data_IF_760228810385
#
_entry.id   IF_760228810385
#
_cell.length_a   1.000
_cell.length_b   1.000
_cell.length_c   1.000
_cell.angle_alpha   90.00
_cell.angle_beta   90.00
_cell.angle_gamma   90.00
#
_symmetry.space_group_name_H-M   'P 1'
#
loop_
_entity.id
_entity.type
_entity.pdbx_description
1 polymer ?
#
# COMPACT_ATOMS: atom_id res chain seq x y z
N UNK A 1 -0.90 -28.37 25.46
CA UNK A 1 -0.64 -27.27 24.96
C UNK A 1 -0.36 -27.75 23.32
N UNK A 2 -0.64 -26.27 22.58
CA UNK A 2 -1.16 -26.47 21.63
C UNK A 2 0.57 -26.09 20.48
N UNK A 3 0.90 -26.50 19.12
CA UNK A 3 1.40 -26.35 18.85
C UNK A 3 1.71 -26.15 17.15
N UNK A 4 2.87 -25.53 16.52
CA UNK A 4 3.05 -25.42 15.34
C UNK A 4 4.37 -25.79 14.93
N UNK A 5 4.83 -26.66 13.57
CA UNK A 5 5.95 -27.21 13.37
C UNK A 5 6.04 -27.27 11.88
N UNK A 6 6.99 -27.71 11.32
CA UNK A 6 7.37 -27.70 9.92
C UNK A 6 6.08 -28.16 9.00
N UNK A 7 5.44 -29.59 9.47
CA UNK A 7 4.41 -30.17 8.91
C UNK A 7 2.96 -29.17 8.50
N UNK A 8 2.38 -28.25 9.09
CA UNK A 8 1.54 -27.31 9.81
C UNK A 8 1.41 -26.95 7.90
N UNK A 9 -0.04 -27.15 7.93
CA UNK A 9 -0.91 -26.89 6.64
C UNK A 9 -1.48 -25.24 6.66
N UNK A 10 -1.03 -24.82 5.44
CA UNK A 10 -1.99 -23.58 5.34
C UNK A 10 -3.51 -23.69 4.36
N UNK A 11 -4.87 -23.42 5.15
CA UNK A 11 -5.90 -23.32 4.44
C UNK A 11 -6.01 -21.66 4.00
N UNK A 12 -5.32 -21.86 2.65
CA UNK A 12 -5.55 -20.65 2.03
C UNK A 12 -7.45 -19.97 2.14
N UNK A 13 -7.88 -19.14 1.71
CA UNK A 13 -9.23 -18.44 1.42
C UNK A 13 -9.53 -18.76 -0.18
N UNK A 14 -11.02 -19.25 0.13
CA UNK A 14 -11.63 -19.28 -1.50
C UNK A 14 -11.18 -18.90 -2.57
N UNK A 15 -11.40 -17.51 -2.15
CA UNK A 15 -10.77 -16.41 -3.24
C UNK A 15 -9.64 -15.66 -2.76
N UNK A 16 -8.00 -15.99 -3.39
CA UNK A 16 -7.09 -15.16 -3.31
C UNK A 16 -6.69 -14.28 -4.37
N UNK A 17 -7.05 -12.92 -3.32
CA UNK A 17 -6.87 -11.83 -4.27
C UNK A 17 -5.38 -11.50 -4.18
N UNK A 18 -5.14 -10.68 -5.01
CA UNK A 18 -3.06 -10.31 -5.00
C UNK A 18 -2.75 -9.93 -3.48
N UNK A 19 -3.29 -9.27 -3.12
CA UNK A 19 -2.32 -8.85 -2.20
C UNK A 19 -2.22 -10.23 -0.77
N UNK A 20 -3.87 -10.71 -0.61
CA UNK A 20 -3.49 -11.80 -0.06
C UNK A 20 -2.64 -12.92 -0.91
N UNK A 21 -2.22 -12.92 -1.40
CA UNK A 21 -1.22 -14.01 -2.46
C UNK A 21 0.34 -13.62 -1.88
N UNK A 22 0.20 -12.35 -2.32
CA UNK A 22 1.81 -11.64 -1.88
C UNK A 22 2.03 -12.16 -0.29
N UNK A 23 1.11 -11.81 0.52
CA UNK A 23 1.36 -12.11 2.27
C UNK A 23 1.65 -13.63 2.47
N UNK A 24 0.98 -14.51 1.52
CA UNK A 24 0.96 -15.50 2.21
C UNK A 24 2.08 -16.41 1.28
N UNK A 25 3.05 -15.90 0.29
CA UNK A 25 4.28 -16.10 -0.19
C UNK A 25 5.20 -15.58 0.64
N UNK A 26 5.11 -14.02 1.54
CA UNK A 26 6.43 -14.19 2.60
C UNK A 26 6.02 -14.95 3.55
N UNK A 27 4.72 -15.20 4.16
CA UNK A 27 4.43 -16.40 5.41
C UNK A 27 5.34 -18.25 4.78
N UNK A 28 4.63 -18.15 3.56
CA UNK A 28 5.70 -19.93 3.45
C UNK A 28 7.09 -19.19 3.37
N UNK A 29 7.49 -18.92 2.81
CA UNK A 29 9.18 -18.36 3.02
C UNK A 29 9.64 -18.17 4.11
N UNK A 30 9.21 -17.39 5.39
CA UNK A 30 9.30 -16.93 6.83
C UNK A 30 9.28 -18.93 7.47
N UNK A 31 8.01 -19.09 7.08
CA UNK A 31 7.90 -20.52 7.75
C UNK A 31 9.58 -21.39 7.36
N UNK A 32 9.40 -21.38 6.27
CA UNK A 32 10.50 -22.40 5.56
C UNK A 32 11.79 -21.99 5.95
N UNK A 33 11.93 -20.96 6.17
CA UNK A 33 13.31 -20.31 7.36
C UNK A 33 13.08 -20.54 8.62
N UNK A 34 11.85 -20.88 9.62
CA UNK A 34 12.18 -20.90 10.71
C UNK A 34 11.77 -22.32 10.76
N UNK A 35 11.02 -23.70 10.07
CA UNK A 35 11.22 -25.03 10.06
C UNK A 35 11.99 -25.73 8.85
N UNK A 36 12.45 -25.05 8.35
CA UNK A 36 13.21 -25.79 7.28
C UNK A 36 12.89 -26.66 6.46
N UNK A 37 11.33 -26.57 6.48
CA UNK A 37 10.61 -27.07 5.46
C UNK A 37 9.74 -26.12 4.54
N UNK A 38 9.28 -26.00 3.60
CA UNK A 38 8.67 -25.37 2.60
C UNK A 38 7.12 -25.78 3.20
N UNK A 39 6.00 -25.09 3.69
CA UNK A 39 4.99 -25.32 4.38
C UNK A 39 4.21 -25.92 2.85
N UNK A 40 3.03 -26.90 2.84
CA UNK A 40 1.98 -27.20 2.09
C UNK A 40 0.74 -26.70 2.57
N UNK A 41 -0.07 -26.35 1.24
CA UNK A 41 -1.00 -24.93 1.37
C UNK A 41 -2.17 -26.05 0.51
N UNK A 42 -3.21 -25.83 1.06
CA UNK A 42 -4.58 -25.87 0.28
C UNK A 42 -5.64 -24.83 0.04
N UNK A 43 -6.38 -25.12 -0.98
CA UNK A 43 -7.53 -24.12 -0.43
C UNK A 43 -8.28 -24.78 0.10
N UNK A 44 -9.46 -23.69 1.04
CA UNK A 44 -10.52 -23.81 1.89
C UNK A 44 -11.45 -24.44 0.87
N UNK A 45 -12.35 -25.93 0.30
CA UNK A 45 -12.87 -26.08 -0.15
C UNK A 45 -14.08 -26.91 1.29
N UNK A 46 -15.01 -26.11 1.36
CA UNK A 46 -16.14 -26.56 2.63
C UNK A 46 -16.70 -28.27 2.48
N UNK A 47 -16.05 -29.21 1.83
CA UNK A 47 -16.25 -30.27 1.48
C UNK A 47 -14.90 -30.75 2.15
N UNK A 48 -13.92 -30.49 2.31
CA UNK A 48 -12.72 -31.34 3.25
C UNK A 48 -12.13 -30.70 4.23
N UNK A 49 -12.43 -29.82 4.74
CA UNK A 49 -12.26 -29.68 6.62
C UNK A 49 -12.56 -30.15 7.31
N UNK A 50 -13.64 -31.06 6.86
CA UNK A 50 -14.33 -32.68 7.90
C UNK A 50 -12.85 -33.73 7.79
N UNK A 51 -12.12 -34.04 6.57
CA UNK A 51 -11.34 -35.18 6.57
C UNK A 51 -10.13 -34.88 7.17
N UNK A 52 -9.56 -33.59 7.94
CA UNK A 52 -8.44 -33.15 8.11
C UNK A 52 -8.23 -33.54 9.88
N UNK A 53 -9.74 -34.08 10.54
CA UNK A 53 -10.00 -34.47 11.71
C UNK A 53 -10.30 -35.97 11.38
N UNK A 54 -9.39 -36.73 12.30
CA UNK A 54 -9.00 -38.03 12.65
C UNK A 54 -8.01 -38.44 12.92
N UNK A 55 -7.15 -37.63 14.07
CA UNK A 55 -6.25 -38.89 14.54
C UNK A 55 -5.75 -37.75 15.74
N UNK A 56 -5.35 -38.89 16.79
CA UNK A 56 -4.79 -38.58 18.44
C UNK A 56 -4.01 -37.06 17.62
N UNK A 57 -4.23 -36.04 17.79
CA UNK A 57 -2.66 -35.12 17.46
C UNK A 57 -2.34 -34.85 18.64
N UNK A 58 -1.01 -34.54 19.52
CA UNK A 58 -0.25 -34.44 20.73
C UNK A 58 -0.36 -33.06 20.57
N UNK A 59 -1.46 -32.29 20.93
CA UNK A 59 -1.86 -30.79 20.49
C UNK A 59 -1.45 -30.23 19.71
N UNK A 60 -0.66 -30.90 18.39
CA UNK A 60 -0.44 -30.48 17.29
C UNK A 60 -1.60 -29.45 16.64
N UNK A 61 -1.16 -28.55 16.18
CA UNK A 61 -1.99 -27.37 15.30
C UNK A 61 -1.88 -28.00 14.11
N UNK A 62 -2.52 -28.67 13.39
CA UNK A 62 -2.54 -29.41 11.93
C UNK A 62 -2.42 -28.18 10.64
N UNK A 63 -3.22 -27.23 10.72
CA UNK A 63 -3.72 -26.55 10.00
C UNK A 63 -3.77 -24.68 10.62
N UNK A 64 -3.26 -23.80 9.89
CA UNK A 64 -3.29 -22.48 9.67
C UNK A 64 -4.66 -21.85 8.60
N UNK A 65 -6.00 -21.80 9.31
CA UNK A 65 -6.74 -20.93 8.58
C UNK A 65 -6.86 -19.40 8.06
N UNK A 66 -6.92 -19.12 7.08
CA UNK A 66 -7.08 -18.14 6.67
C UNK A 66 -7.97 -17.48 6.08
N UNK A 67 -8.39 -16.57 6.20
CA UNK A 67 -10.14 -16.30 5.50
C UNK A 67 -10.54 -14.87 6.04
N UNK A 68 -11.77 -14.45 5.85
CA UNK A 68 -12.18 -13.31 5.88
C UNK A 68 -13.35 -13.42 6.94
N UNK A 69 -13.41 -12.91 7.38
CA UNK A 69 -14.63 -12.32 8.52
C UNK A 69 -15.85 -13.06 8.19
N UNK A 70 -17.12 -13.89 9.05
CA UNK A 70 -18.32 -13.92 8.41
C UNK A 70 -19.10 -12.97 9.17
N UNK A 71 -18.20 -12.16 10.52
CA UNK A 71 -19.52 -11.16 10.66
C UNK A 71 -18.89 -10.39 12.10
N UNK A 72 -18.67 -9.50 12.31
CA UNK A 72 -18.72 -9.05 13.14
C UNK A 72 -17.30 -9.16 15.06
N UNK A 73 -18.47 -10.47 15.19
CA UNK A 73 -18.10 -11.20 16.56
C UNK A 73 -16.71 -11.52 16.24
N UNK A 74 -15.87 -12.13 15.25
CA UNK A 74 -14.60 -12.92 14.90
C UNK A 74 -13.83 -12.00 14.63
N UNK A 75 -14.57 -10.91 13.92
CA UNK A 75 -13.48 -9.54 13.38
C UNK A 75 -14.05 -8.38 13.50
N UNK A 76 -13.87 -7.36 14.40
CA UNK A 76 -14.17 -5.91 14.25
C UNK A 76 -14.67 -5.27 12.64
N UNK A 77 -15.64 -4.74 12.63
CA UNK A 77 -16.05 -4.10 11.33
C UNK A 77 -15.45 -2.81 11.28
N UNK A 78 -14.09 -2.41 11.17
CA UNK A 78 -13.41 -1.74 10.06
C UNK A 78 -12.19 -2.03 9.39
N UNK A 79 -11.46 -1.16 7.99
CA UNK A 79 -10.74 -1.42 7.51
C UNK A 79 -9.59 -1.61 8.42
N UNK A 80 -8.91 -2.56 7.35
CA UNK A 80 -7.62 -3.58 8.35
C UNK A 80 -7.55 -4.02 9.24
N UNK A 81 -8.75 -4.61 9.98
CA UNK A 81 -9.22 -4.70 10.59
C UNK A 81 -8.80 -6.62 10.73
N UNK A 82 -8.48 -7.35 11.70
CA UNK A 82 -7.87 -8.78 11.91
C UNK A 82 -7.93 -9.27 12.94
N UNK A 83 -7.96 -10.72 13.36
CA UNK A 83 -7.79 -11.29 14.39
C UNK A 83 -7.11 -12.65 14.46
N UNK A 84 -6.56 -13.12 15.65
CA UNK A 84 -5.86 -14.69 15.82
C UNK A 84 -6.49 -15.36 16.47
N UNK A 85 -6.69 -16.18 16.69
CA UNK A 85 -7.40 -17.41 17.37
C UNK A 85 -7.22 -18.88 17.53
N UNK A 86 -7.45 -19.32 17.80
CA UNK A 86 -7.79 -20.78 17.57
C UNK A 86 -9.19 -21.44 18.00
N UNK A 87 -9.50 -22.12 17.28
CA UNK A 87 -11.06 -22.60 16.91
C UNK A 87 -10.70 -24.04 17.63
N UNK A 88 -11.98 -24.65 18.21
CA UNK A 88 -12.29 -25.71 18.66
C UNK A 88 -11.99 -26.90 17.90
N UNK A 89 -11.72 -26.73 16.48
CA UNK A 89 -11.08 -28.15 15.43
C UNK A 89 -9.44 -27.67 15.44
N UNK A 90 -9.27 -27.43 17.01
CA UNK A 90 -7.56 -26.67 16.47
C UNK A 90 -6.74 -26.27 15.61
N UNK A 91 -7.81 -25.69 14.81
CA UNK A 91 -7.16 -24.81 13.57
C UNK A 91 -6.81 -23.40 14.63
N UNK A 92 -5.52 -22.55 13.85
CA UNK A 92 -5.15 -21.31 14.06
C UNK A 92 -6.15 -20.65 13.34
N UNK A 93 -7.12 -19.91 13.52
CA UNK A 93 -7.37 -19.33 12.15
C UNK A 93 -7.22 -17.93 12.23
N UNK A 94 -6.51 -17.10 10.82
CA UNK A 94 -6.40 -16.00 11.07
C UNK A 94 -7.19 -15.16 10.26
N UNK A 95 -8.11 -14.52 10.75
CA UNK A 95 -9.45 -14.06 10.62
C UNK A 95 -9.51 -12.00 9.96
N UNK A 96 -9.75 -12.15 8.82
CA UNK A 96 -9.43 -10.81 8.34
C UNK A 96 -10.72 -10.18 7.41
N UNK A 97 -10.92 -8.60 8.37
CA UNK A 97 -12.34 -7.72 7.21
C UNK A 97 -12.09 -7.80 6.21
N UNK A 98 -10.89 -6.97 5.54
CA UNK A 98 -10.58 -7.07 3.92
C UNK A 98 -9.45 -7.90 3.51
N UNK A 99 -9.04 -7.45 3.08
CA UNK A 99 -7.37 -7.68 2.24
C UNK A 99 -6.55 -7.72 3.15
N UNK A 100 -6.01 -6.06 3.29
CA UNK A 100 -5.29 -5.63 4.31
C UNK A 100 -5.10 -5.88 5.71
N UNK A 101 -6.39 -6.61 6.12
CA UNK A 101 -6.64 -7.09 7.31
C UNK A 101 -6.36 -8.73 7.71
N UNK A 102 -6.03 -9.29 6.55
CA UNK A 102 -5.31 -10.66 6.03
C UNK A 102 -4.18 -10.80 6.13
N UNK A 103 -3.67 -9.28 4.85
CA UNK A 103 -2.02 -9.42 4.91
C UNK A 103 -1.40 -8.84 6.46
N UNK A 104 -2.01 -7.87 7.39
CA UNK A 104 -1.55 -7.71 8.61
C UNK A 104 -1.96 -9.04 9.97
N UNK A 105 -2.71 -9.70 9.83
CA UNK A 105 -2.87 -10.89 10.72
C UNK A 105 -1.64 -11.89 10.09
N UNK A 106 -1.87 -12.31 8.83
CA UNK A 106 -0.32 -12.90 8.05
C UNK A 106 1.02 -12.38 8.83
N UNK A 107 1.14 -11.07 8.99
CA UNK A 107 2.14 -10.19 8.93
C UNK A 107 2.12 -10.41 10.87
N UNK A 108 1.46 -10.23 11.18
CA UNK A 108 1.34 -10.19 12.78
C UNK A 108 1.89 -12.05 13.10
N UNK A 109 1.33 -12.91 12.50
CA UNK A 109 1.20 -14.02 12.55
C UNK A 109 2.87 -14.21 12.88
N UNK A 110 3.84 -14.01 11.36
CA UNK A 110 4.91 -14.03 11.23
C UNK A 110 6.02 -13.58 12.50
N UNK A 111 5.91 -12.18 12.52
CA UNK A 111 6.10 -11.67 13.61
C UNK A 111 6.25 -12.11 15.11
N UNK A 112 4.82 -12.77 15.37
CA UNK A 112 4.82 -12.78 16.91
C UNK A 112 4.72 -14.82 17.05
N UNK A 113 4.67 -15.56 15.74
CA UNK A 113 4.78 -16.40 15.90
C UNK A 113 6.10 -16.95 15.41
N UNK A 114 6.08 -16.92 14.39
CA UNK A 114 7.86 -17.61 13.82
C UNK A 114 8.64 -16.27 14.01
N UNK A 115 8.64 -15.34 14.82
CA UNK A 115 9.88 -14.30 15.30
C UNK A 115 10.54 -13.56 14.20
N UNK A 116 10.00 -13.48 13.02
CA UNK A 116 10.59 -12.89 11.77
C UNK A 116 10.55 -11.08 12.38
N UNK A 117 11.91 -10.55 12.16
CA UNK A 117 12.22 -9.22 12.39
C UNK A 117 11.20 -8.42 11.13
N UNK A 118 10.61 -7.20 11.25
CA UNK A 118 10.18 -6.63 10.00
C UNK A 118 11.37 -5.34 9.29
N UNK A 119 12.18 -5.74 9.59
CA UNK A 119 13.47 -5.08 9.19
C UNK A 119 14.17 -6.61 8.70
N UNK A 120 13.83 -8.04 8.67
CA UNK A 120 14.93 -9.39 8.25
C UNK A 120 15.81 -8.75 7.01
N UNK A 121 15.29 -8.41 6.36
CA UNK A 121 16.10 -8.30 4.85
C UNK A 121 17.03 -7.20 4.94
N UNK A 122 16.60 -5.53 5.12
CA UNK A 122 17.75 -5.03 5.31
C UNK A 122 18.53 -5.04 6.60
N UNK A 123 18.31 -6.02 7.23
CA UNK A 123 18.85 -5.92 8.73
C UNK A 123 19.88 -6.69 8.40
N UNK A 124 19.20 -7.72 7.78
CA UNK A 124 20.03 -9.20 7.57
C UNK A 124 19.21 -9.77 8.36
N UNK A 125 18.65 -10.07 9.28
CA UNK A 125 17.89 -10.59 10.34
C UNK A 125 17.36 -11.72 10.16
N UNK A 126 17.95 -13.02 9.67
CA UNK A 126 17.28 -14.25 9.66
C UNK A 126 16.42 -14.64 10.94
N UNK A 127 15.73 -15.57 10.86
CA UNK A 127 14.67 -15.43 12.07
C UNK A 127 15.68 -17.47 12.67
N UNK A 128 15.39 -17.13 13.78
CA UNK A 128 16.07 -18.69 14.48
C UNK A 128 15.57 -19.77 13.87
N UNK A 129 15.84 -21.06 13.52
CA UNK A 129 15.75 -22.10 13.60
C UNK A 129 14.67 -22.60 14.61
N UNK A 130 14.04 -23.70 14.31
CA UNK A 130 12.91 -24.28 15.56
C UNK A 130 12.08 -25.61 14.41
N UNK A 131 12.57 -26.38 15.47
CA UNK A 131 11.42 -27.97 15.24
C UNK A 131 10.19 -27.50 15.63
N UNK A 132 9.68 -26.53 16.78
CA UNK A 132 8.21 -26.62 17.20
C UNK A 132 7.94 -25.10 17.53
N UNK A 133 6.70 -24.60 17.62
CA UNK A 133 6.54 -23.54 18.28
C UNK A 133 5.29 -23.20 18.86
N UNK A 134 5.46 -23.67 20.41
CA UNK A 134 4.12 -23.60 21.01
C UNK A 134 3.34 -22.35 20.59
N UNK A 135 1.90 -22.65 20.90
CA UNK A 135 1.08 -21.72 20.86
C UNK A 135 -0.35 -21.32 22.31
N UNK A 136 -0.30 -20.38 22.50
CA UNK A 136 -0.81 -20.43 23.83
C UNK A 136 -2.05 -20.29 23.14
N UNK A 137 -3.31 -20.35 24.05
CA UNK A 137 -4.97 -20.60 23.52
C UNK A 137 -4.96 -18.80 24.01
N UNK A 138 -4.87 -18.04 23.50
CA UNK A 138 -5.29 -16.40 23.76
C UNK A 138 -5.63 -15.94 22.94
N UNK A 139 -6.75 -15.72 22.05
CA UNK A 139 -6.96 -14.66 21.23
C UNK A 139 -6.48 -12.96 20.95
N UNK A 140 -6.12 -12.83 20.14
CA UNK A 140 -5.51 -11.46 19.84
C UNK A 140 -7.05 -11.24 18.58
N UNK A 141 -6.76 -9.71 19.35
CA UNK A 141 -7.85 -8.77 17.94
C UNK A 141 -7.03 -8.09 17.74
N UNK A 142 -6.69 -7.47 16.57
CA UNK A 142 -6.02 -5.94 16.55
C UNK A 142 -6.34 -4.77 16.90
N UNK A 143 -5.90 -3.32 17.08
CA UNK A 143 -6.29 -2.88 17.24
C UNK A 143 -6.36 -1.38 16.00
N UNK A 144 -7.43 -0.72 15.94
CA UNK A 144 -7.34 0.17 14.92
C UNK A 144 -5.56 1.28 15.01
N UNK A 145 -5.29 1.82 13.73
CA UNK A 145 -3.85 2.05 13.34
C UNK A 145 -5.17 3.61 13.52
N UNK A 146 -3.84 4.85 14.40
CA UNK A 146 -3.87 6.03 14.91
C UNK A 146 -4.11 6.65 13.53
N UNK A 147 -3.34 6.52 12.46
CA UNK A 147 -3.13 7.19 11.13
C UNK A 147 -3.96 6.61 9.86
N UNK A 148 -5.00 6.77 9.27
CA UNK A 148 -5.82 6.25 8.28
C UNK A 148 -4.48 5.83 6.98
N UNK A 149 -3.80 6.88 6.41
CA UNK A 149 -2.80 6.53 5.67
C UNK A 149 -1.47 6.45 6.21
N UNK A 150 -0.33 5.48 5.40
CA UNK A 150 0.56 5.51 6.82
C UNK A 150 2.13 4.66 5.70
N UNK A 151 2.91 5.55 5.68
CA UNK A 151 4.37 4.95 4.84
C UNK A 151 5.04 6.18 4.35
N UNK A 152 5.32 5.39 3.19
CA UNK A 152 7.14 6.28 2.80
C UNK A 152 6.69 6.78 1.15
N UNK A 153 7.70 7.69 1.11
CA UNK A 153 8.54 8.05 -0.30
C UNK A 153 9.74 7.55 -0.61
N UNK A 154 9.82 6.84 -1.58
CA UNK A 154 10.91 6.13 -2.00
C UNK A 154 11.75 7.24 -3.34
N UNK A 155 12.21 8.47 -2.27
CA UNK A 155 12.91 9.16 -3.49
C UNK A 155 14.54 9.37 -3.19
N UNK A 156 14.77 9.73 -3.97
CA UNK A 156 16.38 10.29 -4.67
C UNK A 156 16.79 8.47 -4.36
N UNK A 157 16.07 7.87 -5.29
CA UNK A 157 16.29 6.43 -5.69
C UNK A 157 17.65 5.89 -6.07
N UNK A 158 18.73 6.97 -6.10
CA UNK A 158 19.68 6.02 -7.12
C UNK A 158 20.41 5.44 -6.49
N UNK A 159 20.03 5.10 -5.09
CA UNK A 159 20.99 3.48 -4.65
C UNK A 159 20.29 2.50 -4.92
N UNK A 160 18.53 2.57 -5.40
CA UNK A 160 17.96 1.63 -5.14
C UNK A 160 17.90 1.22 -6.96
N UNK A 161 18.35 1.94 -7.70
CA UNK A 161 18.35 2.09 -9.37
C UNK A 161 19.84 1.33 -9.73
N UNK A 162 20.31 1.96 -8.75
CA UNK A 162 21.91 1.14 -8.94
C UNK A 162 21.88 -0.15 -8.07
N UNK A 163 21.15 -0.42 -7.29
CA UNK A 163 21.21 -1.96 -6.56
C UNK A 163 21.40 -2.91 -7.96
N UNK A 164 20.55 -3.21 -9.03
CA UNK A 164 21.04 -4.44 -9.53
C UNK A 164 20.90 -3.19 -11.44
N UNK A 165 21.31 -3.82 -12.62
CA UNK A 165 21.81 -3.28 -13.53
C UNK A 165 20.66 -3.05 -14.35
N UNK A 166 19.72 -3.88 -14.22
CA UNK A 166 18.43 -3.41 -14.69
C UNK A 166 17.38 -2.57 -14.56
N UNK A 167 16.85 -1.63 -15.59
CA UNK A 167 16.50 -0.22 -15.93
C UNK A 167 15.27 -0.35 -16.49
N UNK A 168 14.03 0.09 -15.74
CA UNK A 168 13.82 0.34 -14.59
C UNK A 168 13.80 -0.71 -13.97
N UNK A 169 13.76 -0.26 -12.42
CA UNK A 169 14.26 -1.35 -11.08
C UNK A 169 13.37 -2.45 -11.02
N UNK A 170 13.61 -3.59 -11.30
CA UNK A 170 12.49 -4.75 -11.46
C UNK A 170 11.61 -5.24 -9.90
N UNK A 171 11.45 -6.28 -10.02
CA UNK A 171 10.48 -6.62 -8.91
C UNK A 171 10.93 -7.10 -7.41
N UNK A 172 12.17 -7.50 -7.87
CA UNK A 172 12.74 -8.24 -6.53
C UNK A 172 13.74 -6.79 -6.38
N UNK A 173 13.69 -6.08 -6.70
CA UNK A 173 14.31 -4.59 -6.29
C UNK A 173 12.97 -3.96 -5.48
N UNK A 174 12.09 -4.06 -5.75
CA UNK A 174 10.78 -2.84 -5.22
C UNK A 174 10.07 -4.28 -3.63
N UNK A 175 10.14 -5.73 -4.04
CA UNK A 175 9.34 -6.46 -3.09
C UNK A 175 9.70 -5.70 -2.07
N UNK A 176 11.10 -6.10 -1.45
CA UNK A 176 11.84 -5.85 -0.14
C UNK A 176 11.51 -4.57 0.28
N UNK A 177 10.97 -3.10 0.03
CA UNK A 177 10.60 -2.71 0.46
C UNK A 177 9.57 -1.98 0.44
N UNK A 178 8.43 -2.87 -0.30
CA UNK A 178 6.47 -2.94 -0.06
C UNK A 178 6.52 -3.83 1.16
N UNK A 179 7.26 -4.48 1.05
CA UNK A 179 7.44 -6.01 2.08
C UNK A 179 7.65 -5.52 3.29
N UNK A 180 8.32 -4.54 3.60
CA UNK A 180 9.27 -4.00 4.70
C UNK A 180 8.06 -2.88 5.31
N UNK A 181 7.76 -1.87 4.68
CA UNK A 181 6.45 -1.21 5.00
C UNK A 181 5.21 -1.83 5.20
N UNK A 182 5.18 -3.00 4.95
CA UNK A 182 3.81 -3.98 5.08
C UNK A 182 4.21 -4.64 6.23
N UNK A 183 5.27 -4.59 6.70
CA UNK A 183 5.46 -5.42 8.04
C UNK A 183 5.34 -4.59 9.43
N UNK A 184 5.79 -3.49 8.75
CA UNK A 184 5.66 -2.15 9.91
C UNK A 184 4.23 -1.75 9.97
N UNK A 185 3.44 -2.03 9.55
CA UNK A 185 2.00 -1.45 9.16
C UNK A 185 1.74 -0.36 8.54
N UNK A 186 2.53 -0.04 7.36
CA UNK A 186 2.21 0.81 6.39
C UNK A 186 1.22 0.64 5.27
N UNK A 187 0.29 1.32 4.75
CA UNK A 187 -0.73 0.89 3.72
C UNK A 187 -0.24 2.06 2.54
N UNK A 188 0.71 2.66 2.35
CA UNK A 188 0.61 4.14 1.21
C UNK A 188 2.16 4.57 1.01
N UNK A 189 2.29 4.35 -0.03
CA UNK A 189 3.31 4.72 -0.90
C UNK A 189 3.11 5.58 -1.79
N UNK A 190 4.67 6.50 -1.75
CA UNK A 190 4.93 7.05 -3.10
C UNK A 190 6.12 6.00 -3.94
N UNK A 191 5.83 5.40 -4.60
CA UNK A 191 6.98 4.42 -5.51
C UNK A 191 7.92 5.04 -6.63
N UNK A 192 8.42 5.83 -6.00
CA UNK A 192 9.37 7.11 -6.87
C UNK A 192 9.04 8.19 -7.55
N UNK A 193 10.08 8.41 -8.03
CA UNK A 193 9.52 10.10 -8.95
C UNK A 193 10.08 9.92 -10.35
N UNK A 194 9.40 10.61 -11.36
CA UNK A 194 9.94 10.38 -12.71
C UNK A 194 10.50 8.85 -13.07
N UNK A 195 10.41 7.71 -12.72
CA UNK A 195 10.50 6.36 -13.27
C UNK A 195 9.34 6.33 -14.35
N UNK A 196 10.01 5.74 -15.44
CA UNK A 196 9.56 5.06 -16.53
C UNK A 196 7.81 4.32 -16.30
N UNK A 197 6.86 4.68 -16.43
CA UNK A 197 5.70 4.16 -16.45
C UNK A 197 5.55 2.70 -16.94
N UNK A 198 6.45 2.02 -18.09
CA UNK A 198 6.78 0.49 -18.31
C UNK A 198 7.55 0.02 -16.91
N UNK A 199 7.97 0.53 -15.26
CA UNK A 199 7.87 -0.13 -14.83
C UNK A 199 7.42 -0.57 -13.62
N UNK A 200 7.57 -1.79 -12.80
CA UNK A 200 6.86 -2.22 -12.42
C UNK A 200 6.14 -2.22 -10.93
N UNK A 201 6.67 -1.26 -10.61
CA UNK A 201 6.96 -0.60 -8.90
C UNK A 201 5.57 0.06 -8.64
N UNK A 202 4.42 0.83 -9.58
CA UNK A 202 3.31 1.08 -9.15
C UNK A 202 2.35 -0.17 -9.52
N UNK A 203 2.61 -1.12 -10.41
CA UNK A 203 1.68 -2.07 -10.23
C UNK A 203 2.18 -3.31 -8.87
N UNK A 204 3.32 -3.57 -8.86
CA UNK A 204 3.35 -4.00 -7.66
C UNK A 204 3.15 -3.46 -6.30
N UNK A 205 3.19 -1.72 -6.20
CA UNK A 205 2.70 -1.63 -5.16
C UNK A 205 1.15 -2.21 -4.92
N UNK A 206 -0.12 -1.62 -5.67
CA UNK A 206 -1.19 -2.56 -5.29
C UNK A 206 -1.18 -3.38 -5.54
N UNK A 207 -0.45 -4.45 -6.35
CA UNK A 207 -1.17 -5.90 -6.49
C UNK A 207 -0.45 -6.35 -4.97
N UNK A 208 0.29 -5.66 -4.25
CA UNK A 208 0.79 -5.95 -2.42
C UNK A 208 0.20 -5.48 -1.62
N UNK A 209 -1.12 -5.02 -1.93
CA UNK A 209 -2.47 -3.93 -0.98
C UNK A 209 -1.48 -2.34 -0.75
N UNK A 210 -0.82 -1.96 -1.66
CA UNK A 210 -0.57 -0.80 -0.86
C UNK A 210 -1.31 0.54 -1.57
N UNK A 211 -1.93 1.15 -1.13
CA UNK A 211 -2.69 2.45 -1.86
C UNK A 211 -1.42 3.42 -2.34
N UNK A 212 -1.28 3.95 -3.61
CA UNK A 212 -0.41 4.80 -4.36
C UNK A 212 -0.87 6.26 -4.00
N UNK A 213 0.03 7.02 -3.93
CA UNK A 213 -0.16 8.36 -4.13
C UNK A 213 1.18 8.82 -4.95
N UNK A 214 1.05 10.49 -4.91
CA UNK A 214 2.06 10.94 -5.67
C UNK A 214 3.12 11.94 -5.55
N UNK A 215 4.10 12.08 -5.88
CA UNK A 215 4.62 13.27 -5.27
C UNK A 215 4.21 14.84 -5.88
N UNK A 216 4.59 15.51 -4.87
CA UNK A 216 3.60 16.67 -5.10
C UNK A 216 3.96 17.64 -6.51
N UNK A 217 5.18 17.29 -7.22
CA UNK A 217 5.04 17.73 -8.64
C UNK A 217 4.32 17.26 -9.31
N UNK A 218 4.17 16.30 -9.31
CA UNK A 218 3.20 14.98 -10.09
C UNK A 218 1.25 15.25 -10.20
N UNK A 219 1.15 15.78 -10.16
CA UNK A 219 -0.48 15.86 -9.72
C UNK A 219 -1.01 14.82 -10.20
N UNK A 220 -1.90 13.91 -9.62
CA UNK A 220 -3.11 13.41 -10.19
C UNK A 220 -1.95 11.83 -10.61
N UNK A 221 -0.59 11.80 -10.33
CA UNK A 221 0.06 11.22 -10.99
C UNK A 221 0.19 11.31 -12.77
N UNK A 222 -0.02 12.64 -13.53
CA UNK A 222 0.08 12.57 -14.70
C UNK A 222 1.25 12.75 -15.10
N UNK A 223 1.70 12.64 -16.27
CA UNK A 223 2.95 12.78 -17.51
C UNK A 223 3.21 14.05 -16.68
N UNK A 224 4.60 14.75 -16.94
CA UNK A 224 5.23 15.59 -16.31
C UNK A 224 5.22 16.29 -18.21
N UNK A 225 4.34 17.80 -17.85
CA UNK A 225 4.26 18.62 -19.13
C UNK A 225 5.46 18.81 -20.15
N UNK A 226 6.08 19.13 -19.29
CA UNK A 226 7.11 19.42 -20.29
C UNK A 226 8.03 17.69 -21.32
N UNK A 227 7.99 16.86 -20.62
CA UNK A 227 7.97 15.34 -21.19
C UNK A 227 6.85 15.11 -22.71
N UNK A 228 5.49 15.44 -21.84
CA UNK A 228 4.82 15.14 -22.93
C UNK A 228 4.46 15.84 -23.91
N UNK A 229 5.28 17.30 -23.94
CA UNK A 229 5.13 18.38 -25.00
C UNK A 229 6.72 19.23 -24.89
N UNK A 230 7.34 18.36 -25.46
CA UNK A 230 8.70 19.67 -25.42
C UNK A 230 8.79 20.00 -26.21
N UNK A 231 9.72 21.43 -26.00
CA UNK A 231 9.71 22.85 -26.71
C UNK A 231 8.75 23.30 -26.04
N UNK A 232 7.50 23.25 -25.80
CA UNK A 232 6.76 24.42 -24.95
C UNK A 232 7.00 24.70 -23.68
N UNK A 233 6.48 25.75 -23.18
CA UNK A 233 6.37 26.73 -21.84
C UNK A 233 5.23 25.89 -21.09
N UNK A 234 5.86 25.41 -20.02
CA UNK A 234 4.91 24.76 -19.29
C UNK A 234 3.89 25.65 -17.96
N UNK A 235 3.16 26.71 -19.28
CA UNK A 235 2.08 28.12 -18.49
C UNK A 235 0.89 27.18 -18.84
N UNK A 236 0.00 27.00 -17.74
CA UNK A 236 -1.49 26.71 -17.70
C UNK A 236 -2.36 27.44 -17.81
N UNK A 237 -1.82 28.81 -17.77
CA UNK A 237 -2.84 29.97 -18.62
C UNK A 237 -2.65 29.70 -20.21
N UNK A 238 -1.29 29.63 -21.01
CA UNK A 238 -1.19 29.28 -22.09
C UNK A 238 -1.54 28.20 -22.82
N UNK A 239 -1.65 27.15 -21.61
CA UNK A 239 -2.25 25.83 -22.43
C UNK A 239 -3.08 24.95 -21.83
N UNK A 240 -4.08 25.29 -20.67
CA UNK A 240 -4.94 24.60 -20.10
C UNK A 240 -5.38 23.62 -20.58
N UNK A 241 -5.91 23.34 -21.84
CA UNK A 241 -6.25 22.51 -22.35
C UNK A 241 -5.34 20.94 -22.35
N UNK A 242 -4.17 21.43 -22.32
CA UNK A 242 -2.71 20.13 -22.43
C UNK A 242 -3.05 19.55 -21.02
N UNK A 243 -2.61 20.65 -20.09
CA UNK A 243 -2.88 20.17 -18.67
C UNK A 243 -3.82 19.23 -18.50
N UNK A 244 -5.17 19.91 -18.75
CA UNK A 244 -6.38 19.41 -18.43
C UNK A 244 -5.98 18.09 -19.18
N UNK A 245 -5.67 17.81 -20.28
CA UNK A 245 -6.06 16.28 -20.74
C UNK A 245 -4.63 15.73 -20.26
N UNK A 246 -3.45 15.69 -19.73
CA UNK A 246 -2.72 14.80 -19.10
C UNK A 246 -3.29 14.58 -17.53
N UNK A 247 -4.18 15.25 -17.01
CA UNK A 247 -4.68 14.58 -15.93
C UNK A 247 -5.62 14.22 -15.92
N UNK A 248 -6.95 14.18 -17.20
CA UNK A 248 -7.64 13.47 -17.71
C UNK A 248 -7.62 11.67 -17.92
N UNK A 249 -6.22 11.75 -18.83
CA UNK A 249 -5.37 10.38 -18.82
C UNK A 249 -5.27 9.38 -17.76
N UNK A 250 -4.32 10.62 -16.94
CA UNK A 250 -3.90 10.21 -15.61
C UNK A 250 -4.78 9.52 -14.45
N UNK A 251 -5.76 10.29 -14.56
CA UNK A 251 -7.36 9.47 -13.63
C UNK A 251 -8.09 8.34 -14.26
N UNK A 252 -8.33 8.38 -15.80
CA UNK A 252 -8.67 7.11 -16.68
C UNK A 252 -7.92 5.95 -16.57
N UNK A 253 -6.71 6.09 -16.36
CA UNK A 253 -5.52 5.16 -16.25
C UNK A 253 -5.92 4.22 -14.85
N UNK A 254 -6.28 5.33 -13.73
CA UNK A 254 -5.42 5.16 -12.22
C UNK A 254 -7.21 4.54 -11.66
N UNK A 255 -8.51 5.20 -12.11
CA UNK A 255 -10.18 5.20 -11.65
C UNK A 255 -10.09 3.66 -10.83
N UNK A 256 -9.54 2.86 -11.15
CA UNK A 256 -10.04 1.60 -10.82
C UNK A 256 -9.04 1.32 -9.31
N UNK A 257 -8.12 2.01 -9.20
CA UNK A 257 -6.81 1.70 -8.46
C UNK A 257 -6.91 2.04 -7.37
N UNK A 258 -6.34 1.81 -6.11
CA UNK A 258 -6.25 2.30 -4.82
C UNK A 258 -4.88 3.55 -4.71
N UNK A 259 -5.77 4.93 -4.90
CA UNK A 259 -5.28 5.75 -4.97
C UNK A 259 -5.41 7.23 -3.69
N UNK A 260 -4.12 7.52 -3.37
CA UNK A 260 -4.81 8.51 -2.64
C UNK A 260 -4.28 10.16 -3.75
N UNK A 261 -5.31 10.75 -3.83
CA UNK A 261 -4.98 11.78 -5.35
C UNK A 261 -4.34 13.06 -4.57
N UNK A 262 -3.40 13.06 -5.52
CA UNK A 262 -2.66 14.57 -4.87
C UNK A 262 -3.26 15.35 -6.16
N UNK A 263 -3.86 16.09 -5.47
CA UNK A 263 -4.26 17.84 -5.91
C UNK A 263 -2.91 18.76 -5.90
N UNK A 264 -2.35 19.36 -7.15
CA UNK A 264 -1.57 20.47 -6.51
C UNK A 264 -1.45 21.04 -8.01
N UNK A 265 -0.73 22.38 -7.47
CA UNK A 265 -0.11 23.25 -8.86
C UNK A 265 1.24 23.89 -8.68
N UNK A 266 2.40 23.65 -9.09
CA UNK A 266 3.49 24.08 -8.81
C UNK A 266 3.73 23.96 -10.22
N UNK A 267 5.15 24.70 -10.89
CA UNK A 267 6.31 25.32 -11.66
C UNK A 267 6.76 23.71 -11.80
N UNK A 268 6.95 23.30 -13.03
CA UNK A 268 7.72 22.25 -13.40
C UNK A 268 9.60 22.41 -12.78
N UNK A 269 9.95 21.16 -12.28
CA UNK A 269 11.38 21.39 -11.62
C UNK A 269 11.32 21.69 -10.14
N UNK A 270 10.37 21.49 -9.18
CA UNK A 270 10.28 21.88 -8.08
C UNK A 270 10.16 23.14 -7.66
N UNK A 271 9.53 23.91 -8.79
CA UNK A 271 9.50 25.92 -8.67
C UNK A 271 8.32 26.26 -8.60
N UNK A 272 8.56 27.64 -7.95
CA UNK A 272 6.93 28.72 -8.07
C UNK A 272 6.33 28.48 -10.08
N UNK A 273 5.12 28.18 -9.93
CA UNK A 273 4.77 27.92 -11.23
C UNK A 273 4.91 29.94 -11.93
N UNK A 274 5.21 30.73 -11.31
CA UNK A 274 4.88 32.15 -11.81
C UNK A 274 6.23 32.31 -12.04
N UNK A 275 7.25 31.88 -11.87
CA UNK A 275 8.79 31.69 -12.96
C UNK A 275 8.37 32.20 -13.80
N UNK A 276 7.51 31.07 -14.37
CA UNK A 276 7.24 31.06 -15.83
C UNK A 276 5.96 31.77 -16.49
N UNK A 277 5.39 32.64 -15.56
CA UNK A 277 3.79 33.36 -15.88
C UNK A 277 4.39 34.12 -15.07
N UNK A 278 5.29 35.71 -15.08
CA UNK A 278 5.40 36.77 -14.22
C UNK A 278 4.23 37.43 -14.08
N UNK A 279 3.39 37.43 -14.77
CA UNK A 279 2.52 38.36 -14.49
C UNK A 279 1.28 37.70 -13.16
N UNK A 280 2.07 36.92 -12.68
CA UNK A 280 1.07 36.64 -11.33
C UNK A 280 2.04 36.44 -10.54
N UNK A 281 2.42 38.01 -10.22
CA UNK A 281 3.30 39.22 -9.60
C UNK A 281 2.39 39.35 -7.88
N UNK A 282 1.36 39.62 -7.64
CA UNK A 282 0.90 38.87 -6.39
C UNK A 282 0.38 37.57 -5.74
N UNK A 283 0.21 37.84 -4.30
CA UNK A 283 0.24 36.84 -3.36
C UNK A 283 -1.53 36.55 -4.24
N UNK A 284 -2.44 37.47 -4.29
CA UNK A 284 -3.98 37.66 -4.79
C UNK A 284 -3.92 36.81 -6.00
N UNK A 285 -3.24 37.04 -7.12
CA UNK A 285 -3.00 36.44 -8.43
C UNK A 285 -2.63 35.01 -8.60
N UNK A 286 -2.02 35.11 -7.62
CA UNK A 286 -1.35 33.50 -7.44
C UNK A 286 -2.04 32.57 -6.45
N UNK A 287 -2.73 32.77 -5.59
CA UNK A 287 -3.55 31.80 -4.97
C UNK A 287 -4.93 31.69 -5.58
N UNK A 288 -5.40 32.97 -6.27
CA UNK A 288 -6.29 32.56 -7.24
C UNK A 288 -6.65 31.52 -8.33
N UNK A 289 -5.59 31.27 -9.04
CA UNK A 289 -4.97 30.03 -9.78
C UNK A 289 -5.17 29.32 -9.10
N UNK A 290 -4.11 28.98 -8.33
CA UNK A 290 -3.72 27.90 -8.12
C UNK A 290 -5.31 27.00 -7.45
N UNK A 291 -5.94 28.21 -6.27
CA UNK A 291 -6.87 27.80 -6.05
C UNK A 291 -8.13 27.09 -7.17
N UNK A 292 -8.09 27.70 -8.26
CA UNK A 292 -9.12 27.24 -9.74
C UNK A 292 -8.80 25.82 -10.31
N UNK A 293 -7.29 25.92 -9.67
CA UNK A 293 -6.75 24.29 -10.61
C UNK A 293 -6.75 23.54 -9.78
N UNK A 294 -6.94 23.65 -8.26
CA UNK A 294 -6.91 22.87 -7.56
C UNK A 294 -8.41 21.98 -7.33
N UNK A 295 -9.58 23.21 -7.53
CA UNK A 295 -10.68 23.01 -7.60
C UNK A 295 -11.57 21.97 -9.15
N UNK A 296 -10.59 22.46 -9.90
CA UNK A 296 -10.59 21.66 -11.37
C UNK A 296 -10.12 20.58 -11.22
N UNK A 297 -8.88 20.07 -10.96
CA UNK A 297 -8.82 18.98 -10.50
C UNK A 297 -9.57 17.96 -9.43
N UNK A 298 -9.70 18.43 -8.64
CA UNK A 298 -10.82 17.36 -7.79
C UNK A 298 -12.03 17.42 -7.70
N UNK A 299 -12.62 18.32 -8.90
CA UNK A 299 -14.24 18.25 -9.59
C UNK A 299 -13.66 17.11 -10.75
N UNK A 300 -12.81 16.94 -11.49
CA UNK A 300 -11.92 15.69 -12.69
C UNK A 300 -12.07 14.74 -12.21
N UNK A 301 -11.44 14.53 -10.73
CA UNK A 301 -11.37 13.31 -9.99
C UNK A 301 -12.99 12.46 -9.77
N UNK A 302 -13.48 13.52 -8.66
CA UNK A 302 -14.63 13.27 -8.61
C UNK A 302 -15.94 13.24 -9.48
N UNK A 303 -15.87 13.30 -10.82
CA UNK A 303 -16.69 13.23 -12.30
C UNK A 303 -16.56 11.43 -12.48
N UNK A 304 -14.90 10.77 -12.46
CA UNK A 304 -14.98 9.45 -12.82
C UNK A 304 -14.61 8.45 -11.60
N UNK A 305 -14.44 8.81 -10.45
CA UNK A 305 -13.96 8.15 -9.18
C UNK A 305 -14.51 8.48 -8.14
N UNK A 306 -15.46 7.08 -8.02
CA UNK A 306 -16.38 7.17 -6.87
C UNK A 306 -15.75 7.12 -5.29
N UNK A 307 -15.99 7.83 -4.27
CA UNK A 307 -15.47 8.67 -2.92
C UNK A 307 -14.14 8.74 -2.97
N UNK A 308 -13.69 9.55 -3.94
CA UNK A 308 -12.30 9.65 -4.51
C UNK A 308 -11.23 10.34 -2.96
N UNK A 309 -10.55 9.56 -2.66
CA UNK A 309 -9.29 10.14 -1.55
C UNK A 309 -8.78 11.36 -2.17
N UNK A 310 -8.91 12.50 -2.03
CA UNK A 310 -7.51 13.28 -2.41
C UNK A 310 -6.87 14.39 -1.27
N UNK A 311 -5.80 14.81 -1.72
CA UNK A 311 -4.73 15.14 -0.75
C UNK A 311 -3.96 16.39 -1.03
N UNK A 312 -3.73 17.44 -0.72
CA UNK A 312 -2.74 18.82 -1.04
C UNK A 312 -1.39 18.98 -0.30
N UNK A 313 -0.23 18.83 -0.81
CA UNK A 313 1.22 19.20 -0.18
C UNK A 313 0.83 20.71 -0.16
N UNK A 314 0.42 21.50 1.13
CA UNK A 314 1.20 22.46 1.55
C UNK A 314 2.90 22.89 1.89
N UNK A 315 3.20 22.72 0.62
CA UNK A 315 4.36 22.51 0.58
C UNK A 315 5.60 24.15 -0.25
N UNK A 316 6.67 24.48 0.62
CA UNK A 316 6.92 25.71 0.23
C UNK A 316 6.68 26.81 0.06
N UNK A 317 6.54 27.59 -1.21
CA UNK A 317 5.42 28.99 -0.95
C UNK A 317 4.03 28.66 -0.85
N UNK A 318 3.24 27.46 -1.49
CA UNK A 318 1.93 26.91 -1.19
C UNK A 318 1.53 27.27 0.50
N UNK A 319 2.58 27.18 1.29
CA UNK A 319 2.25 27.26 2.87
C UNK A 319 2.10 28.66 3.58
N UNK A 320 2.64 29.10 2.13
CA UNK A 320 2.85 30.70 3.36
C UNK A 320 1.32 31.22 2.54
N UNK A 321 1.11 31.22 0.83
CA UNK A 321 -0.43 31.73 0.45
C UNK A 321 -1.51 31.08 1.31
N UNK A 322 -1.41 29.77 1.48
CA UNK A 322 -2.49 29.44 2.43
C UNK A 322 -2.41 30.24 3.66
N UNK A 323 -1.42 30.34 4.49
CA UNK A 323 -1.43 30.81 5.99
C UNK A 323 -1.78 32.43 5.45
N UNK A 324 -1.76 33.15 4.58
CA UNK A 324 -2.29 34.80 4.28
C UNK A 324 -3.33 34.83 4.15
N UNK A 325 -4.02 33.31 3.68
CA UNK A 325 -5.57 33.29 2.84
C UNK A 325 -5.90 33.26 1.96
N UNK A 326 -4.47 33.32 1.03
CA UNK A 326 -4.89 33.58 -0.68
C UNK A 326 -5.51 32.10 -1.30
N UNK A 327 -5.17 30.97 -0.53
CA UNK A 327 -5.38 29.67 -0.99
C UNK A 327 -7.02 29.16 -0.56
N UNK A 328 -7.71 28.75 -1.65
CA UNK A 328 -9.31 28.27 -1.31
C UNK A 328 -8.78 26.47 -1.67
N UNK A 329 -9.10 25.82 -0.44
CA UNK A 329 -9.58 23.99 -0.83
C UNK A 329 -10.93 23.86 -0.62
N UNK A 330 -11.16 22.48 -1.14
CA UNK A 330 -12.43 21.83 -0.94
C UNK A 330 -12.05 21.34 0.27
N UNK A 331 -13.71 21.34 0.72
CA UNK A 331 -13.37 20.97 2.59
C UNK A 331 -12.88 19.10 2.75
N UNK A 332 -13.26 18.57 1.95
CA UNK A 332 -12.89 17.09 2.01
C UNK A 332 -11.54 16.75 1.49
N UNK A 333 -10.56 17.71 1.49
CA UNK A 333 -9.35 17.25 0.98
C UNK A 333 -8.64 17.28 2.49
N UNK A 334 -7.50 16.14 2.26
CA UNK A 334 -6.22 15.59 3.19
C UNK A 334 -4.97 16.79 2.78
#
# INVERSE_FOLDING_TARGET
>A
MHYIDGNTVYLEPETVSSPVRYALEMIYRDHEKVFGLKPSSERADNSRQSSLHHGETDGRIACICVRYAANEVECPDRPEAYAVMLGQDRFLHIVGRDDLGLVYGLLHYSRVFLGVDPLWFWAELSPAKRDRIEIADVPYVSVPAAVAYRGWFVNDEVCLIGWKTEYPPTAEVWQPVFETLLRLGGNMVIPGTDLPRSGIHHRLALDMGLYVTHHHAEPLGAEMFLRAFPGKTASYKEHPALFERLWMEAIERQKGERVVWVLSFRGQGDRPFWENDPEFDTPAKRGELISAVIEKQYNMVKARVEQPVCCMALYGELAELYKEGYIRLPEEII
#
